data_IF_391881756486
#
_entry.id   IF_391881756486
#
_cell.length_a   1.000
_cell.length_b   1.000
_cell.length_c   1.000
_cell.angle_alpha   90.00
_cell.angle_beta   90.00
_cell.angle_gamma   90.00
#
_symmetry.space_group_name_H-M   'P 1'
#
loop_
_entity.id
_entity.type
_entity.pdbx_description
1 polymer ?
#
# COMPACT_ATOMS: atom_id res chain seq x y z
N UNK A 1 3.32 19.72 -3.41
CA UNK A 1 3.24 21.59 -3.43
C UNK A 1 3.94 21.94 -1.95
N UNK A 2 2.60 21.40 -1.42
CA UNK A 2 2.49 22.43 0.18
C UNK A 2 3.73 22.67 0.66
N UNK A 3 4.64 21.13 0.92
CA UNK A 3 5.47 20.34 2.25
C UNK A 3 7.19 20.69 1.18
N UNK A 4 6.94 20.63 -0.19
CA UNK A 4 8.17 20.47 -0.68
C UNK A 4 8.84 21.60 -0.54
N UNK A 5 8.97 22.87 -0.57
CA UNK A 5 10.03 24.05 0.19
C UNK A 5 10.58 23.20 1.53
N UNK A 6 9.32 23.05 2.53
CA UNK A 6 10.33 22.65 3.47
C UNK A 6 11.11 21.44 3.78
N UNK A 7 11.13 20.57 2.36
CA UNK A 7 12.19 19.07 2.37
C UNK A 7 13.24 20.10 1.49
N UNK A 8 12.98 20.47 0.75
CA UNK A 8 14.18 21.01 0.15
C UNK A 8 15.36 21.99 1.18
N UNK A 9 14.65 22.77 2.01
CA UNK A 9 15.56 23.36 3.03
C UNK A 9 16.15 22.82 3.88
N UNK A 10 15.40 20.97 4.26
CA UNK A 10 16.42 20.17 5.21
C UNK A 10 17.08 19.40 4.16
N UNK A 11 17.14 19.39 2.85
CA UNK A 11 17.91 18.94 1.63
C UNK A 11 18.75 19.54 0.85
N UNK A 12 19.11 20.83 1.38
CA UNK A 12 19.84 21.70 0.27
C UNK A 12 20.84 21.23 -0.63
N UNK A 13 21.59 20.10 -0.24
CA UNK A 13 22.52 19.42 -1.02
C UNK A 13 22.27 18.61 -2.28
N UNK A 14 20.95 17.77 -1.76
CA UNK A 14 20.37 16.67 -2.42
C UNK A 14 19.23 17.37 -3.78
N UNK A 15 18.10 18.39 -3.38
CA UNK A 15 17.13 19.01 -3.63
C UNK A 15 17.29 20.57 -4.14
N UNK A 16 18.67 21.00 -3.92
CA UNK A 16 18.65 22.60 -4.09
C UNK A 16 18.39 22.91 -5.48
N UNK A 17 18.40 22.08 -6.24
CA UNK A 17 18.25 22.18 -7.70
C UNK A 17 17.01 21.74 -8.38
N UNK A 18 16.69 20.83 -7.49
CA UNK A 18 15.40 20.17 -8.05
C UNK A 18 14.03 20.54 -8.17
N UNK A 19 13.31 21.02 -9.00
CA UNK A 19 11.67 21.20 -8.58
C UNK A 19 10.95 20.36 -7.79
N UNK A 20 9.80 21.48 -7.37
CA UNK A 20 8.48 20.34 -6.53
C UNK A 20 8.03 19.13 -7.70
N UNK A 21 7.95 20.18 -8.92
CA UNK A 21 7.04 18.73 -10.07
C UNK A 21 8.39 18.06 -9.80
N UNK A 22 9.84 18.03 -10.63
CA UNK A 22 10.72 17.00 -10.61
C UNK A 22 10.76 15.36 -9.70
N UNK A 23 10.38 16.21 -8.12
CA UNK A 23 10.51 15.54 -6.94
C UNK A 23 8.88 14.57 -6.91
N UNK A 24 8.18 15.37 -7.58
CA UNK A 24 6.71 15.17 -7.52
C UNK A 24 7.05 13.66 -8.76
N UNK A 25 7.15 13.62 -9.75
CA UNK A 25 7.84 12.81 -10.35
C UNK A 25 8.32 11.77 -10.11
N UNK A 26 9.48 12.19 -9.56
CA UNK A 26 10.58 10.76 -9.03
C UNK A 26 9.71 9.65 -7.92
N UNK A 27 8.99 10.87 -7.00
CA UNK A 27 8.20 9.85 -5.88
C UNK A 27 7.38 9.17 -5.88
N UNK A 28 6.42 9.74 -7.00
CA UNK A 28 5.29 8.80 -7.93
C UNK A 28 5.91 7.77 -9.04
N UNK A 29 7.14 8.01 -9.31
CA UNK A 29 7.51 6.76 -10.29
C UNK A 29 6.58 5.21 -9.91
N UNK A 30 5.87 4.74 -11.51
CA UNK A 30 5.78 3.22 -11.57
C UNK A 30 6.32 3.05 -11.79
N UNK A 31 7.26 1.55 -11.46
CA UNK A 31 7.98 0.69 -11.52
C UNK A 31 8.29 -0.51 -11.32
N UNK A 32 8.22 -1.66 -11.68
CA UNK A 32 7.71 -2.85 -10.89
C UNK A 32 9.01 -3.10 -10.12
N UNK A 33 9.41 -3.71 -9.09
CA UNK A 33 10.55 -3.83 -8.28
C UNK A 33 10.69 -5.00 -7.54
N UNK A 34 11.69 -5.08 -7.03
CA UNK A 34 11.80 -6.57 -6.04
C UNK A 34 11.43 -6.33 -5.18
N UNK A 35 11.43 -5.42 -3.88
CA UNK A 35 10.80 -5.19 -2.60
C UNK A 35 9.64 -4.43 -2.37
N UNK A 36 8.85 -5.59 -1.84
CA UNK A 36 7.65 -5.13 -1.29
C UNK A 36 6.98 -3.76 -0.13
N UNK A 37 7.74 -3.40 0.23
CA UNK A 37 8.19 -1.93 1.19
C UNK A 37 8.50 -0.67 0.64
N UNK A 38 9.54 -1.03 -0.74
CA UNK A 38 10.16 0.33 -2.06
C UNK A 38 9.10 0.32 -3.38
N UNK A 39 7.85 -1.09 -2.84
CA UNK A 39 7.45 -0.88 -4.64
C UNK A 39 6.28 0.38 -4.48
N UNK A 40 5.88 0.76 -5.61
CA UNK A 40 4.82 1.66 -5.68
C UNK A 40 3.94 1.41 -5.51
N UNK A 41 3.19 2.69 -5.51
CA UNK A 41 1.35 2.85 -5.02
C UNK A 41 0.65 1.76 -5.79
N UNK A 42 0.90 1.56 -7.38
CA UNK A 42 0.14 1.00 -8.35
C UNK A 42 0.49 -0.65 -8.32
N UNK A 43 1.79 -1.14 -8.05
CA UNK A 43 2.41 -2.46 -8.32
C UNK A 43 2.50 -3.06 -6.67
N UNK A 44 2.12 -2.54 -5.90
CA UNK A 44 2.21 -2.65 -4.44
C UNK A 44 1.41 -4.04 -4.39
N UNK A 45 0.01 -4.14 -4.90
CA UNK A 45 -0.89 -5.16 -4.60
C UNK A 45 -0.68 -6.24 -5.19
N UNK A 46 0.36 -6.24 -6.90
CA UNK A 46 1.02 -7.46 -6.80
C UNK A 46 1.64 -8.05 -5.88
N UNK A 47 2.32 -7.37 -5.16
CA UNK A 47 3.40 -8.12 -4.34
C UNK A 47 2.59 -8.71 -3.30
N UNK A 48 1.50 -8.21 -2.82
CA UNK A 48 0.30 -9.05 -1.80
C UNK A 48 0.22 -9.92 -2.45
N UNK A 49 -0.57 -10.12 -3.79
CA UNK A 49 -1.22 -11.48 -4.68
C UNK A 49 0.39 -12.23 -4.75
N UNK A 50 1.12 -12.41 -4.72
CA UNK A 50 2.32 -13.20 -4.98
C UNK A 50 2.43 -13.91 -3.37
N UNK A 51 2.50 -13.18 -2.01
CA UNK A 51 2.03 -13.80 -0.93
C UNK A 51 1.09 -14.92 -0.85
N UNK A 52 0.21 -14.32 -1.01
CA UNK A 52 -1.30 -14.81 -1.04
C UNK A 52 -1.21 -16.13 -2.05
N UNK A 53 -0.59 -16.16 -2.67
CA UNK A 53 -0.97 -17.41 -3.70
C UNK A 53 0.14 -18.54 -3.17
N UNK A 54 1.20 -18.14 -2.29
CA UNK A 54 1.83 -18.83 -1.58
C UNK A 54 1.99 -19.28 -0.82
N UNK A 55 0.91 -18.89 0.04
CA UNK A 55 0.07 -18.83 1.85
C UNK A 55 -1.21 -20.27 1.20
N UNK A 56 -1.81 -19.41 0.30
CA UNK A 56 -2.60 -20.95 0.26
C UNK A 56 -2.18 -22.20 -0.20
N UNK A 57 -0.90 -22.36 -0.79
CA UNK A 57 -0.36 -23.41 -1.13
C UNK A 57 0.09 -24.11 0.34
N UNK A 58 1.14 -23.21 0.79
CA UNK A 58 1.21 -23.78 2.30
C UNK A 58 1.03 -24.01 3.32
N UNK A 59 -0.77 -23.15 3.55
CA UNK A 59 -1.54 -24.07 4.22
C UNK A 59 -2.09 -25.18 3.66
N UNK A 60 -2.65 -25.47 2.58
CA UNK A 60 -3.13 -26.45 2.06
C UNK A 60 -2.00 -27.57 2.12
N UNK A 61 -0.71 -27.17 2.25
CA UNK A 61 0.06 -28.58 2.34
C UNK A 61 0.46 -29.14 0.97
N UNK A 62 0.24 -28.22 -0.22
CA UNK A 62 0.74 -28.82 -1.58
C UNK A 62 1.67 -27.80 -1.87
N UNK A 63 2.45 -27.07 -0.91
CA UNK A 63 3.53 -26.59 -1.18
C UNK A 63 4.79 -26.90 -0.06
N UNK A 64 5.62 -26.91 -0.05
CA UNK A 64 6.78 -27.50 0.87
C UNK A 64 7.41 -26.30 1.14
N UNK A 65 7.81 -25.53 2.98
CA UNK A 65 8.82 -24.25 2.89
C UNK A 65 10.21 -23.97 1.76
N UNK A 66 10.71 -25.53 1.54
CA UNK A 66 11.90 -25.75 0.97
C UNK A 66 11.58 -25.21 -0.86
N UNK A 67 10.41 -25.32 -1.27
CA UNK A 67 10.17 -24.98 -2.99
C UNK A 67 9.64 -23.84 -2.64
N UNK A 68 9.14 -22.94 -1.80
CA UNK A 68 9.16 -21.25 -1.54
C UNK A 68 9.48 -20.16 -2.42
N UNK A 69 11.14 -20.14 -2.32
CA UNK A 69 11.86 -19.88 -3.02
C UNK A 69 11.64 -19.80 -4.89
N UNK A 70 11.08 -20.81 -5.01
CA UNK A 70 11.11 -21.14 -6.78
C UNK A 70 9.87 -20.84 -7.29
N UNK A 71 8.95 -21.07 -6.40
CA UNK A 71 7.10 -20.71 -6.82
C UNK A 71 7.36 -18.82 -6.66
N UNK A 72 8.17 -18.73 -5.45
CA UNK A 72 8.50 -16.88 -5.53
C UNK A 72 9.23 -16.34 -6.66
N UNK A 73 10.34 -16.91 -7.29
CA UNK A 73 10.69 -16.55 -8.45
C UNK A 73 9.59 -16.46 -10.17
N UNK A 74 8.99 -17.33 -9.75
CA UNK A 74 8.01 -17.63 -10.91
C UNK A 74 6.94 -17.01 -10.81
N UNK A 75 6.57 -16.82 -9.80
CA UNK A 75 5.44 -15.49 -9.78
C UNK A 75 5.25 -13.89 -9.94
N UNK A 76 7.09 -13.78 -9.05
CA UNK A 76 7.33 -12.51 -9.31
C UNK A 76 7.95 -12.68 -11.41
N UNK A 77 8.15 -13.16 -11.46
CA UNK A 77 7.78 -12.68 -12.65
C UNK A 77 7.09 -12.65 -13.96
N UNK A 78 6.16 -13.92 -13.36
CA UNK A 78 4.29 -13.48 -14.31
C UNK A 78 4.01 -12.18 -13.79
N UNK A 79 3.65 -11.90 -12.55
CA UNK A 79 2.91 -10.95 -12.28
C UNK A 79 3.85 -9.59 -12.31
N UNK A 80 4.76 -9.28 -12.16
CA UNK A 80 5.76 -8.01 -11.52
C UNK A 80 6.66 -8.31 -13.40
N UNK A 81 7.14 -8.91 -13.93
CA UNK A 81 8.22 -9.42 -15.01
C UNK A 81 9.28 -8.72 -14.64
N UNK A 82 9.59 -9.85 -13.16
CA UNK A 82 11.37 -9.04 -12.72
C UNK A 82 11.78 -10.43 -12.18
N UNK A 83 12.87 -10.81 -12.28
CA UNK A 83 14.06 -11.66 -11.83
C UNK A 83 14.11 -11.39 -10.49
N UNK A 84 14.15 -12.83 -9.83
CA UNK A 84 14.55 -12.54 -8.24
C UNK A 84 16.55 -13.43 -8.69
N UNK A 85 16.96 -12.32 -8.26
CA UNK A 85 18.52 -12.76 -7.87
C UNK A 85 18.97 -13.35 -6.89
N UNK A 86 18.24 -13.70 -5.60
CA UNK A 86 18.55 -14.55 -4.57
C UNK A 86 17.46 -14.49 -3.78
N UNK A 87 17.15 -15.29 -2.74
CA UNK A 87 16.11 -15.19 -1.63
C UNK A 87 15.90 -14.36 -0.59
N UNK A 88 16.79 -13.40 -0.41
CA UNK A 88 17.41 -12.20 0.41
C UNK A 88 16.63 -11.12 -0.45
N UNK A 89 16.61 -11.07 -1.59
CA UNK A 89 15.55 -10.05 -2.28
C UNK A 89 14.47 -10.78 -2.86
N UNK A 90 14.31 -12.43 -2.85
CA UNK A 90 12.89 -12.57 -2.77
C UNK A 90 12.11 -13.09 -1.47
N UNK A 91 11.86 -14.35 -0.99
CA UNK A 91 11.13 -15.20 -0.31
C UNK A 91 11.38 -14.83 1.12
N UNK A 92 12.81 -14.28 1.50
CA UNK A 92 13.39 -13.81 3.01
C UNK A 92 13.04 -12.16 3.18
N UNK A 93 12.49 -11.52 2.09
CA UNK A 93 12.19 -9.91 2.48
C UNK A 93 11.30 -9.50 3.44
N UNK A 94 9.95 -10.72 4.16
CA UNK A 94 9.29 -10.15 4.80
C UNK A 94 9.64 -11.00 5.82
N UNK A 95 9.35 -10.91 7.90
CA UNK A 95 9.44 -11.45 8.57
C UNK A 95 8.38 -12.27 9.09
N UNK A 96 6.83 -12.23 8.32
CA UNK A 96 5.75 -12.66 8.52
C UNK A 96 5.81 -13.58 9.14
N UNK A 97 6.21 -14.99 7.86
CA UNK A 97 5.95 -16.44 7.82
C UNK A 97 7.02 -16.98 8.91
N UNK A 98 7.92 -16.33 9.67
CA UNK A 98 8.96 -16.46 10.29
C UNK A 98 8.62 -16.63 11.58
N UNK A 99 7.65 -15.03 11.49
CA UNK A 99 6.87 -14.54 12.81
C UNK A 99 5.47 -15.93 12.82
N UNK A 100 5.29 -16.53 12.07
CA UNK A 100 3.78 -16.90 12.49
C UNK A 100 2.90 -16.34 11.93
N UNK A 101 2.99 -15.24 11.13
CA UNK A 101 2.08 -14.96 10.78
C UNK A 101 1.40 -14.85 9.14
N UNK A 102 0.56 -16.41 9.46
CA UNK A 102 -0.23 -16.51 8.17
C UNK A 102 -1.10 -15.58 7.84
N UNK A 103 -1.59 -15.67 6.53
CA UNK A 103 -3.17 -15.32 6.45
C UNK A 103 -2.98 -13.22 6.67
N UNK A 104 -1.77 -12.34 6.86
CA UNK A 104 -1.81 -11.16 7.26
C UNK A 104 -1.51 -10.45 6.04
N UNK A 105 -1.18 -10.63 4.82
CA UNK A 105 -0.76 -10.08 3.70
C UNK A 105 -2.13 -9.17 2.85
N UNK A 106 -2.78 -10.38 3.00
CA UNK A 106 -4.19 -9.79 2.28
C UNK A 106 -4.94 -8.51 2.57
N UNK A 107 -4.55 -7.97 4.52
CA UNK A 107 -5.17 -6.82 4.64
C UNK A 107 -3.98 -5.89 4.58
N UNK A 108 -3.20 -5.70 3.65
CA UNK A 108 -2.53 -4.63 3.22
C UNK A 108 -3.03 -4.49 1.93
N UNK A 109 -3.71 -5.28 0.75
CA UNK A 109 -4.27 -5.11 -0.04
C UNK A 109 -5.53 -4.03 0.20
N UNK A 110 -6.47 -4.82 1.06
CA UNK A 110 -7.45 -4.47 1.33
C UNK A 110 -7.73 -2.97 1.90
N UNK A 111 -6.56 -2.72 3.09
CA UNK A 111 -6.27 -1.14 3.39
C UNK A 111 -6.24 -0.33 2.11
N UNK A 112 -5.69 -0.84 1.56
CA UNK A 112 -5.80 0.25 -0.06
C UNK A 112 -7.17 0.34 -0.62
N UNK A 113 -7.87 -0.73 -0.63
CA UNK A 113 -9.27 -0.55 -1.43
C UNK A 113 -9.93 0.32 -0.46
N UNK A 114 -10.16 -0.35 0.86
CA UNK A 114 -10.88 0.75 1.80
C UNK A 114 -10.67 2.09 1.69
N UNK A 115 -9.07 2.59 1.82
CA UNK A 115 -8.87 3.69 1.59
C UNK A 115 -8.96 4.57 0.38
N UNK A 116 -9.26 3.59 -0.63
CA UNK A 116 -10.14 4.12 -2.24
C UNK A 116 -11.15 4.70 -1.58
N UNK A 117 -12.22 4.23 -1.44
CA UNK A 117 -13.22 3.83 -0.68
C UNK A 117 -13.68 5.10 -0.12
N UNK A 118 -12.84 5.42 0.76
CA UNK A 118 -13.53 6.38 1.65
C UNK A 118 -12.87 7.08 1.05
N UNK A 119 -11.38 7.44 0.43
CA UNK A 119 -11.35 8.95 -0.59
C UNK A 119 -12.23 9.97 -1.67
N UNK A 120 -12.86 8.40 -2.17
CA UNK A 120 -13.92 9.14 -3.37
C UNK A 120 -15.32 9.55 -2.58
N UNK A 121 -15.57 8.92 -1.33
CA UNK A 121 -16.45 9.35 -0.67
C UNK A 121 -16.80 10.36 0.09
N UNK A 122 -15.37 10.73 0.43
CA UNK A 122 -14.88 12.49 0.52
C UNK A 122 -14.91 13.51 -0.18
N UNK A 123 -14.54 12.91 -1.19
CA UNK A 123 -14.77 13.71 -2.94
C UNK A 123 -16.12 14.26 -3.22
N UNK A 124 -17.20 13.17 -2.73
CA UNK A 124 -18.60 13.93 -2.60
C UNK A 124 -19.12 14.81 -1.63
N UNK A 125 -17.83 15.37 -0.56
CA UNK A 125 -19.03 15.87 0.63
C UNK A 125 -17.75 17.08 0.30
N UNK A 126 -16.09 16.89 0.24
CA UNK A 126 -15.75 18.30 0.00
C UNK A 126 -14.13 18.34 -1.08
N UNK A 127 -13.92 19.24 -1.51
CA UNK A 127 -13.21 19.02 -2.51
C UNK A 127 -11.23 19.26 -1.77
N UNK A 128 -11.10 17.45 -1.37
CA UNK A 128 -9.80 17.05 -0.88
C UNK A 128 -8.49 17.18 -1.71
N UNK A 129 -8.24 17.68 -2.97
CA UNK A 129 -7.26 17.34 -3.49
C UNK A 129 -6.73 19.20 -3.50
N UNK A 130 -7.78 19.78 -3.34
CA UNK A 130 -7.52 21.71 -2.85
C UNK A 130 -6.96 21.33 -1.86
N UNK A 131 -7.80 21.16 -0.86
CA UNK A 131 -7.12 21.20 0.68
C UNK A 131 -5.72 20.76 0.48
N UNK A 132 -5.45 19.73 0.00
CA UNK A 132 -3.97 18.67 0.13
C UNK A 132 -2.88 19.67 -0.49
N UNK A 133 -3.28 20.63 -1.64
CA UNK A 133 -2.40 21.28 -2.72
C UNK A 133 -1.71 22.29 -1.50
N UNK A 134 -3.32 22.79 -0.58
CA UNK A 134 -2.75 24.26 0.08
C UNK A 134 -2.19 23.78 1.27
N UNK A 135 -2.10 22.36 1.87
CA UNK A 135 -1.88 22.15 2.75
C UNK A 135 -2.77 21.65 4.17
N UNK A 136 -3.62 22.24 3.97
CA UNK A 136 -4.91 21.95 4.91
C UNK A 136 -5.64 20.34 4.65
N UNK A 137 -5.19 19.53 5.56
CA UNK A 137 -5.50 18.50 5.93
C UNK A 137 -6.83 18.22 6.61
N UNK A 138 -7.56 19.54 7.39
CA UNK A 138 -8.64 19.51 8.82
C UNK A 138 -10.11 19.21 8.09
N UNK A 139 -10.37 19.23 6.65
CA UNK A 139 -11.50 18.38 6.12
C UNK A 139 -11.53 16.71 6.37
N UNK A 140 -9.88 16.07 5.92
CA UNK A 140 -9.66 15.16 5.47
C UNK A 140 -9.74 14.25 6.98
N UNK A 141 -8.91 14.88 8.24
CA UNK A 141 -9.00 14.18 9.32
C UNK A 141 -10.33 14.51 10.30
N UNK A 142 -10.66 15.44 9.59
CA UNK A 142 -11.95 15.79 10.62
C UNK A 142 -13.22 14.72 10.21
N UNK A 143 -13.10 14.51 9.13
CA UNK A 143 -13.95 13.20 8.15
C UNK A 143 -13.92 11.89 8.57
N UNK A 144 -12.14 11.38 9.03
CA UNK A 144 -11.80 10.16 9.55
C UNK A 144 -11.88 10.27 10.99
N UNK A 145 -11.84 11.30 11.94
CA UNK A 145 -12.20 11.54 13.28
C UNK A 145 -13.97 10.77 13.36
N UNK A 146 -14.39 11.65 12.19
CA UNK A 146 -15.85 11.68 12.88
C UNK A 146 -16.30 9.84 12.01
N UNK A 147 -15.78 9.53 10.88
CA UNK A 147 -16.60 8.42 10.40
C UNK A 147 -15.70 7.25 10.64
N UNK A 148 -14.59 7.35 11.05
CA UNK A 148 -13.68 5.76 11.14
C UNK A 148 -12.81 6.12 13.04
N UNK A 149 -12.38 6.95 13.02
CA UNK A 149 -11.15 6.95 14.38
C UNK A 149 -11.94 6.45 15.74
N UNK A 150 -13.19 7.65 15.93
CA UNK A 150 -14.04 7.55 17.21
C UNK A 150 -14.63 6.34 17.11
N UNK A 151 -14.37 4.80 16.66
CA UNK A 151 -14.86 3.86 16.98
C UNK A 151 -13.88 3.15 17.37
N UNK A 152 -12.61 3.43 16.83
CA UNK A 152 -11.58 2.22 17.63
C UNK A 152 -11.97 1.07 17.24
N UNK A 153 -11.83 0.16 18.43
CA UNK A 153 -12.02 -1.43 18.05
C UNK A 153 -13.78 -1.63 18.91
N UNK A 154 -14.72 -0.65 18.79
CA UNK A 154 -16.45 -0.82 19.19
C UNK A 154 -16.46 -1.69 18.40
N UNK A 155 -16.38 -1.42 16.82
CA UNK A 155 -17.00 -2.02 16.11
C UNK A 155 -15.90 -2.80 14.80
N UNK A 156 -16.28 -3.54 14.13
CA UNK A 156 -15.71 -4.65 13.13
C UNK A 156 -15.46 -3.64 12.00
N UNK A 157 -14.21 -3.72 11.75
CA UNK A 157 -13.77 -2.90 10.62
C UNK A 157 -14.52 -3.20 9.22
N UNK A 158 -15.34 -3.60 8.53
CA UNK A 158 -16.51 -3.95 7.99
C UNK A 158 -17.22 -2.98 8.29
N UNK A 159 -18.02 -3.16 9.59
CA UNK A 159 -18.98 -2.14 10.30
C UNK A 159 -18.53 -0.57 9.92
N UNK A 160 -17.12 -0.54 10.23
CA UNK A 160 -16.69 0.87 10.25
C UNK A 160 -16.62 1.19 9.00
N UNK A 161 -16.12 0.61 7.84
CA UNK A 161 -16.26 0.81 6.46
C UNK A 161 -18.09 0.80 6.00
N UNK A 162 -18.58 0.27 6.19
CA UNK A 162 -20.22 0.22 5.72
C UNK A 162 -20.69 1.76 6.56
N UNK A 163 -20.38 2.12 7.80
CA UNK A 163 -20.86 3.16 7.96
C UNK A 163 -20.73 4.35 7.53
N UNK A 164 -19.47 4.45 6.98
CA UNK A 164 -18.68 5.57 6.85
C UNK A 164 -18.65 5.71 5.16
N UNK A 165 -18.72 4.51 4.25
CA UNK A 165 -18.93 4.52 2.68
C UNK A 165 -19.84 3.84 2.48
N UNK A 166 -20.63 3.26 2.67
CA UNK A 166 -21.85 1.63 2.39
C UNK A 166 -21.23 0.98 1.94
N UNK A 167 -21.48 -0.22 1.24
CA UNK A 167 -21.21 -1.13 1.01
C UNK A 167 -19.88 -1.40 0.54
N UNK A 168 -19.06 -2.56 1.15
CA UNK A 168 -17.31 -2.52 0.11
C UNK A 168 -17.42 -2.76 -1.36
N UNK A 169 -17.09 -1.71 -2.01
CA UNK A 169 -16.93 -2.37 -3.27
C UNK A 169 -15.55 -2.11 -4.00
N UNK A 170 -14.54 -3.26 -4.29
CA UNK A 170 -13.53 -3.48 -4.58
C UNK A 170 -13.02 -3.09 -5.92
N UNK A 171 -14.24 -2.29 -6.87
CA UNK A 171 -13.99 -1.59 -8.14
C UNK A 171 -13.53 -0.13 -7.99
N UNK A 172 -13.78 0.46 -7.25
CA UNK A 172 -13.21 2.23 -7.11
C UNK A 172 -11.84 2.19 -6.97
#
# INVERSE_FOLDING_TARGET
GAIYPKVQEFFPAQLGNVTAEQFYRAVNKVEPSLIRTESDELTYCLHVMVRYEIEKQLIAGTLTAKEVPAVWAELYKEYLGVEVPNDREGCLQDSHWSGGSFGYFPSYALGNAYGAQMLHNMEQEFDVYGGVAHGDLSAVTGWLREKVHQYGHLLEPAEVVRNACGTFDAHY
#
